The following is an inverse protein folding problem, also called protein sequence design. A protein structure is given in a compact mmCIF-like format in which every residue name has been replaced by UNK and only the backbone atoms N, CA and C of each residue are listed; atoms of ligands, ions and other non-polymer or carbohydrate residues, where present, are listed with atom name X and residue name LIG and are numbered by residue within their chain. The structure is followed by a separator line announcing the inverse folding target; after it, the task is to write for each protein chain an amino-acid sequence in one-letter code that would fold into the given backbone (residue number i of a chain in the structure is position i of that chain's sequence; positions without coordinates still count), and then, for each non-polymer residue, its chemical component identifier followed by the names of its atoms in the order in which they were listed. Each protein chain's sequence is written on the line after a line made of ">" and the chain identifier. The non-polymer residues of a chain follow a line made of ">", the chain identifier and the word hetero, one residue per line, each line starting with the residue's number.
data_IF_639302929508
#
_entry.id   IF_639302929508
#
_cell.length_a   1.000
_cell.length_b   1.000
_cell.length_c   1.000
_cell.angle_alpha   90.00
_cell.angle_beta   90.00
_cell.angle_gamma   90.00
#
_symmetry.space_group_name_H-M   'P 1'
#
loop_
_entity.id
_entity.type
_entity.pdbx_description
1 polymer ?
#
# COMPACT_ATOMS: atom_id res chain seq x y z
N UNK A 1 38.25 -41.37 33.05
CA UNK A 1 37.89 -39.90 33.40
C UNK A 1 38.13 -38.54 32.68
N UNK A 2 37.30 -38.65 31.47
CA UNK A 2 38.03 -37.76 30.47
C UNK A 2 37.28 -36.68 31.19
N UNK A 3 38.25 -35.62 30.98
CA UNK A 3 37.72 -33.91 31.42
C UNK A 3 36.91 -33.81 30.05
N UNK A 4 35.74 -32.82 30.33
CA UNK A 4 34.98 -32.38 29.59
C UNK A 4 35.60 -31.01 29.50
N UNK A 5 36.49 -30.33 28.70
CA UNK A 5 36.83 -29.10 28.94
C UNK A 5 35.78 -28.24 28.28
N UNK A 6 34.98 -27.73 29.06
CA UNK A 6 33.89 -26.97 28.82
C UNK A 6 34.89 -25.61 27.94
N UNK A 7 34.02 -25.45 26.80
CA UNK A 7 34.23 -24.46 25.82
C UNK A 7 33.49 -23.11 26.92
N UNK A 8 34.68 -22.33 27.53
CA UNK A 8 33.96 -21.00 28.26
C UNK A 8 33.60 -20.42 27.48
N UNK A 9 32.64 -19.66 26.85
CA UNK A 9 32.53 -18.11 26.10
C UNK A 9 32.97 -17.13 26.74
N UNK A 10 34.84 -16.59 26.23
CA UNK A 10 35.21 -15.87 26.69
C UNK A 10 34.20 -14.50 26.64
N UNK A 11 33.95 -13.71 27.70
CA UNK A 11 33.22 -12.40 27.69
C UNK A 11 34.57 -11.82 28.05
N UNK A 12 34.55 -10.77 26.51
CA UNK A 12 35.22 -10.06 26.70
C UNK A 12 34.82 -8.35 27.49
N UNK A 13 34.76 -8.23 28.84
CA UNK A 13 33.90 -7.27 29.27
C UNK A 13 34.52 -5.72 29.06
N UNK A 14 35.89 -5.61 27.91
CA UNK A 14 36.21 -4.27 27.75
C UNK A 14 35.60 -4.22 26.59
N UNK A 15 35.05 -4.97 25.89
CA UNK A 15 33.62 -4.85 25.14
C UNK A 15 32.61 -4.58 25.25
N UNK A 16 32.07 -3.10 25.76
CA UNK A 16 30.91 -2.83 26.41
C UNK A 16 29.66 -3.67 25.68
N UNK A 17 28.68 -3.55 26.58
CA UNK A 17 27.95 -4.00 26.20
C UNK A 17 26.88 -3.62 24.85
N UNK A 18 26.38 -5.13 24.04
CA UNK A 18 25.44 -4.33 22.83
C UNK A 18 24.21 -3.86 23.43
N UNK A 19 23.68 -3.04 22.56
CA UNK A 19 22.41 -2.37 22.99
C UNK A 19 21.83 -3.69 22.44
N UNK A 20 20.20 -4.22 22.84
CA UNK A 20 19.39 -4.77 22.42
C UNK A 20 18.78 -4.91 20.86
N UNK A 21 18.52 -3.22 20.72
CA UNK A 21 17.67 -2.79 19.55
C UNK A 21 18.79 -1.24 19.57
N UNK A 22 19.03 -1.25 17.69
CA UNK A 22 18.83 -0.32 17.43
C UNK A 22 18.47 0.97 17.78
N UNK A 23 18.52 2.33 17.18
CA UNK A 23 18.53 3.82 17.48
C UNK A 23 17.11 3.39 16.85
N UNK A 24 17.06 3.23 15.77
CA UNK A 24 15.71 2.79 14.92
C UNK A 24 14.52 2.59 15.02
N UNK A 25 15.06 1.63 15.71
CA UNK A 25 14.16 0.05 16.19
C UNK A 25 13.50 0.48 17.09
N UNK A 26 14.04 1.40 18.30
CA UNK A 26 13.63 1.74 19.52
C UNK A 26 12.68 3.08 19.24
N UNK A 27 12.99 3.97 18.60
CA UNK A 27 12.38 5.01 17.89
C UNK A 27 11.26 4.61 17.00
N UNK A 28 10.86 3.23 16.56
CA UNK A 28 9.85 2.83 16.10
C UNK A 28 8.90 2.21 16.88
N UNK A 29 9.73 1.23 18.24
CA UNK A 29 8.95 0.54 19.33
C UNK A 29 7.73 1.65 19.92
N UNK A 30 8.30 2.59 20.01
CA UNK A 30 7.93 3.70 20.72
C UNK A 30 6.74 4.31 20.08
N UNK A 31 6.75 4.57 19.24
CA UNK A 31 6.22 4.95 18.18
C UNK A 31 4.52 3.77 17.97
N UNK A 32 4.74 2.71 18.01
CA UNK A 32 3.81 1.11 18.15
C UNK A 32 3.33 1.25 18.86
N UNK A 33 4.13 1.63 19.78
CA UNK A 33 3.69 1.22 21.55
C UNK A 33 2.51 2.46 21.73
N UNK A 34 2.60 3.79 21.33
CA UNK A 34 1.54 4.83 21.07
C UNK A 34 0.59 4.97 20.21
N UNK A 35 0.61 4.08 19.16
CA UNK A 35 -0.05 3.98 18.25
C UNK A 35 -1.30 2.83 18.53
N UNK A 36 -0.79 1.31 19.26
CA UNK A 36 -1.34 0.97 19.69
C UNK A 36 -1.32 0.18 21.20
N UNK A 37 -1.87 1.28 21.75
CA UNK A 37 -1.89 0.81 23.54
C UNK A 37 -2.20 -0.51 24.05
N UNK A 38 -3.40 -1.05 23.49
CA UNK A 38 -3.86 -2.08 24.08
C UNK A 38 -3.39 -3.35 23.18
N UNK A 39 -2.49 -3.71 22.31
CA UNK A 39 -1.47 -4.29 21.79
C UNK A 39 -0.12 -4.47 22.84
N UNK A 40 0.07 -6.23 22.60
CA UNK A 40 1.77 -6.39 22.93
C UNK A 40 2.32 -6.31 21.72
N UNK A 41 3.43 -6.23 21.69
CA UNK A 41 4.67 -5.60 20.96
C UNK A 41 5.73 -6.53 21.27
N UNK A 42 6.26 -7.50 20.40
CA UNK A 42 7.76 -8.02 20.91
C UNK A 42 8.16 -7.59 19.64
N UNK A 43 9.62 -7.36 20.07
CA UNK A 43 11.00 -6.65 19.14
C UNK A 43 11.83 -7.89 19.17
N UNK A 44 12.50 -8.19 17.54
CA UNK A 44 13.22 -9.25 17.36
C UNK A 44 13.29 -10.68 17.74
N UNK A 45 11.39 -10.59 17.50
CA UNK A 45 11.00 -11.95 17.91
C UNK A 45 11.23 -13.57 16.46
N UNK A 46 12.05 -14.37 16.79
CA UNK A 46 12.53 -15.20 16.49
C UNK A 46 10.89 -16.00 14.92
N UNK A 47 10.97 -15.92 14.22
CA UNK A 47 9.88 -16.35 12.81
C UNK A 47 9.41 -17.67 13.40
N UNK A 48 10.25 -18.71 13.73
CA UNK A 48 9.92 -19.89 14.29
C UNK A 48 9.13 -19.99 16.43
N UNK A 49 9.03 -18.85 16.44
CA UNK A 49 7.99 -18.43 17.81
C UNK A 49 6.84 -17.56 17.35
N UNK A 50 6.59 -17.41 16.29
CA UNK A 50 5.40 -17.18 15.36
C UNK A 50 4.69 -18.00 14.16
N UNK A 51 5.19 -18.70 14.23
CA UNK A 51 4.92 -19.52 13.11
C UNK A 51 5.21 -21.12 13.23
N UNK A 52 3.93 -21.75 13.49
CA UNK A 52 3.79 -23.60 13.87
C UNK A 52 4.81 -24.35 12.20
N UNK A 53 5.94 -25.21 12.60
CA UNK A 53 6.43 -25.74 11.50
C UNK A 53 6.58 -26.86 11.83
N UNK A 54 6.79 -27.85 11.07
CA UNK A 54 7.17 -28.81 11.13
C UNK A 54 8.78 -29.09 11.57
N UNK A 55 9.24 -30.16 11.81
CA UNK A 55 10.79 -30.52 12.21
C UNK A 55 11.45 -30.26 11.16
N UNK A 56 11.10 -30.41 9.99
CA UNK A 56 12.23 -30.20 8.87
C UNK A 56 12.12 -28.57 8.88
N UNK A 57 11.20 -28.44 8.45
CA UNK A 57 11.47 -26.09 8.31
C UNK A 57 11.35 -25.85 9.33
N UNK A 58 11.37 -26.09 10.88
CA UNK A 58 11.81 -25.25 12.46
C UNK A 58 13.27 -24.91 11.74
N UNK A 59 13.82 -25.81 11.60
CA UNK A 59 15.89 -25.43 11.37
C UNK A 59 15.88 -24.51 10.43
N UNK A 60 15.05 -23.88 9.38
CA UNK A 60 14.99 -23.58 8.54
C UNK A 60 14.36 -22.13 9.12
N UNK A 61 13.39 -21.97 9.52
CA UNK A 61 12.64 -20.33 9.87
C UNK A 61 13.11 -20.05 11.19
N UNK A 62 13.90 -20.91 12.18
CA UNK A 62 14.75 -20.46 13.56
C UNK A 62 15.72 -19.52 12.94
N UNK A 63 16.47 -19.52 11.76
CA UNK A 63 17.59 -18.51 11.60
C UNK A 63 16.87 -17.24 11.17
N UNK A 64 15.50 -17.31 11.22
CA UNK A 64 14.96 -15.84 10.68
C UNK A 64 14.06 -15.23 11.83
N UNK A 65 14.58 -13.66 11.84
CA UNK A 65 14.06 -12.79 12.84
C UNK A 65 12.60 -12.07 12.39
N UNK A 66 11.85 -11.39 13.62
CA UNK A 66 11.15 -10.18 12.84
C UNK A 66 11.45 -8.84 13.67
N UNK A 67 11.43 -7.79 13.07
CA UNK A 67 11.71 -6.58 13.38
C UNK A 67 10.66 -6.56 15.00
N UNK A 68 9.42 -6.32 14.90
CA UNK A 68 8.71 -6.28 15.63
C UNK A 68 6.86 -7.28 15.28
N UNK A 69 6.93 -8.14 16.11
CA UNK A 69 5.68 -8.66 16.15
C UNK A 69 4.09 -8.20 16.75
N UNK A 70 3.12 -7.77 16.60
CA UNK A 70 2.46 -7.08 17.22
C UNK A 70 1.19 -8.48 17.20
N UNK A 71 0.73 -8.60 19.32
CA UNK A 71 -0.62 -8.80 19.49
C UNK A 71 -1.69 -9.00 19.85
N UNK A 72 -2.52 -9.33 20.39
CA UNK A 72 -3.67 -8.92 20.89
C UNK A 72 -3.22 -9.42 22.04
N UNK A 73 -4.26 -8.89 23.39
CA UNK A 73 -4.48 -9.59 24.34
C UNK A 73 -4.68 -10.34 24.91
N UNK A 74 -4.89 -11.79 23.84
CA UNK A 74 -4.83 -13.16 24.30
C UNK A 74 -3.44 -13.47 23.56
N UNK A 75 -2.61 -12.99 22.80
CA UNK A 75 -1.37 -13.35 22.66
C UNK A 75 -1.80 -13.90 21.03
N UNK A 76 -2.52 -14.13 20.31
CA UNK A 76 -2.39 -14.39 18.93
C UNK A 76 -1.88 -13.18 18.51
N UNK A 77 -1.14 -13.23 16.92
CA UNK A 77 -0.50 -12.34 16.16
C UNK A 77 -1.59 -11.86 15.08
N UNK A 78 -1.43 -10.50 14.90
CA UNK A 78 -2.11 -9.44 14.31
C UNK A 78 -1.57 -9.49 13.26
N UNK A 79 -0.62 -8.81 13.23
CA UNK A 79 0.36 -8.66 12.00
C UNK A 79 2.42 -8.86 12.87
N UNK A 80 3.19 -8.55 11.74
CA UNK A 80 4.53 -8.93 11.73
C UNK A 80 4.62 -7.20 11.34
N UNK A 81 5.95 -6.48 11.62
CA UNK A 81 6.27 -5.26 11.07
C UNK A 81 7.72 -5.64 11.13
N UNK A 82 8.52 -5.06 9.49
CA UNK A 82 9.90 -4.91 9.23
C UNK A 82 10.45 -3.58 9.17
N UNK A 83 11.64 -2.99 8.77
CA UNK A 83 11.97 -2.00 9.02
C UNK A 83 12.66 -2.27 7.55
N UNK A 84 12.64 -1.66 6.64
CA UNK A 84 13.22 -1.55 5.36
C UNK A 84 13.85 -0.84 5.46
N UNK A 85 15.49 -1.11 5.31
CA UNK A 85 16.68 -0.04 5.05
C UNK A 85 16.52 -0.08 3.73
N UNK A 86 17.00 1.06 2.84
CA UNK A 86 16.98 1.69 1.27
C UNK A 86 18.44 1.18 0.81
N UNK A 87 19.45 0.42 1.70
CA UNK A 87 20.71 0.15 1.67
C UNK A 87 20.77 -1.52 0.90
N UNK A 88 19.67 -2.28 1.01
CA UNK A 88 19.81 -3.99 0.72
C UNK A 88 19.04 -3.93 -0.53
N UNK A 89 20.01 -3.50 -1.69
CA UNK A 89 19.37 -4.28 -2.95
C UNK A 89 20.43 -5.20 -3.54
N UNK A 90 20.86 -6.09 -2.58
CA UNK A 90 21.57 -7.42 -3.20
C UNK A 90 20.89 -8.43 -3.12
N UNK A 91 20.81 -9.79 -4.42
CA UNK A 91 19.55 -10.78 -4.20
C UNK A 91 19.69 -11.57 -3.65
N UNK A 92 20.47 -11.42 -2.56
CA UNK A 92 20.20 -12.67 -1.48
C UNK A 92 19.32 -12.27 -0.10
N UNK A 93 19.24 -10.58 -0.34
CA UNK A 93 18.50 -10.02 0.97
C UNK A 93 16.99 -10.39 0.34
N UNK A 94 16.76 -9.73 -1.27
CA UNK A 94 15.74 -9.95 -2.06
C UNK A 94 14.96 -11.63 -1.91
N UNK A 95 15.71 -12.10 -1.84
CA UNK A 95 15.57 -13.90 -1.42
C UNK A 95 15.02 -14.37 -0.31
N UNK A 96 15.74 -13.75 0.61
CA UNK A 96 14.90 -14.06 2.39
C UNK A 96 14.21 -13.62 2.51
N UNK A 97 13.61 -11.94 2.42
CA UNK A 97 12.42 -11.28 1.56
C UNK A 97 11.50 -12.09 1.03
N UNK A 98 11.63 -12.57 0.21
CA UNK A 98 10.73 -13.43 -0.28
C UNK A 98 10.28 -14.77 0.19
N UNK A 99 11.07 -15.11 0.96
CA UNK A 99 10.78 -16.54 1.71
C UNK A 99 10.14 -15.95 3.17
N UNK A 100 10.23 -14.87 4.00
CA UNK A 100 9.70 -14.51 5.06
C UNK A 100 8.31 -14.38 4.60
N UNK A 101 8.38 -13.29 2.94
CA UNK A 101 6.75 -12.84 3.12
C UNK A 101 5.80 -14.35 2.93
N UNK A 102 6.27 -15.11 2.04
CA UNK A 102 6.01 -16.50 1.82
C UNK A 102 5.31 -17.76 3.27
N UNK A 103 6.18 -17.56 3.88
CA UNK A 103 5.84 -18.20 5.40
C UNK A 103 4.84 -17.25 6.06
N UNK A 104 4.77 -16.13 6.40
CA UNK A 104 3.84 -15.64 6.90
C UNK A 104 2.58 -15.16 6.64
N UNK A 105 2.50 -15.53 4.71
CA UNK A 105 1.49 -15.47 4.48
C UNK A 105 0.60 -16.48 4.48
N UNK A 106 1.35 -17.77 4.29
CA UNK A 106 1.03 -19.16 4.36
C UNK A 106 0.31 -19.18 6.09
N UNK A 107 0.93 -18.69 6.99
CA UNK A 107 0.29 -18.51 8.35
C UNK A 107 -0.69 -17.35 8.22
N UNK A 108 -0.89 -17.09 7.13
CA UNK A 108 -2.46 -15.76 7.45
C UNK A 108 -2.05 -14.26 8.01
N UNK A 109 -0.71 -13.98 8.25
CA UNK A 109 -0.14 -12.99 9.22
C UNK A 109 0.03 -11.69 8.08
N UNK A 110 -0.17 -10.97 8.46
CA UNK A 110 -0.13 -9.58 7.81
C UNK A 110 1.30 -9.03 7.99
N UNK A 111 2.14 -9.05 7.20
CA UNK A 111 3.54 -8.66 6.94
C UNK A 111 3.56 -6.78 6.55
N UNK A 112 3.80 -5.89 7.35
CA UNK A 112 3.79 -4.85 7.20
C UNK A 112 4.96 -3.91 6.78
N UNK A 113 5.65 -3.06 5.67
CA UNK A 113 6.93 -2.88 5.50
C UNK A 113 7.24 -1.14 6.39
N UNK A 114 8.14 -1.03 6.80
CA UNK A 114 8.43 0.66 7.57
C UNK A 114 9.29 0.82 6.75
N UNK A 115 9.73 1.94 6.10
CA UNK A 115 10.98 2.91 5.52
C UNK A 115 11.47 3.78 6.60
N UNK A 116 10.61 4.73 7.46
CA UNK A 116 10.88 5.54 8.03
C UNK A 116 9.80 5.52 9.33
N UNK A 117 10.83 5.42 10.81
CA UNK A 117 9.88 5.16 12.27
C UNK A 117 7.91 5.97 12.36
N UNK A 118 8.08 6.95 11.89
CA UNK A 118 6.93 7.88 11.95
C UNK A 118 5.67 7.00 11.15
N UNK A 119 6.10 6.69 9.86
CA UNK A 119 5.21 5.57 9.53
C UNK A 119 4.29 4.47 10.42
N UNK A 120 5.18 4.47 11.29
CA UNK A 120 4.37 3.49 13.29
C UNK A 120 3.12 4.30 13.59
N UNK A 121 3.21 5.35 12.98
CA UNK A 121 1.66 5.70 13.68
C UNK A 121 0.37 5.18 13.14
N UNK A 122 0.81 5.16 11.49
CA UNK A 122 -0.60 5.02 10.41
C UNK A 122 -0.52 3.69 10.75
N UNK A 123 0.19 2.43 12.10
CA UNK A 123 0.13 1.26 11.55
C UNK A 123 -1.23 0.79 11.83
N UNK A 124 -2.30 1.19 12.90
CA UNK A 124 -4.05 1.16 13.22
C UNK A 124 -4.37 0.99 11.66
N UNK A 125 -4.43 2.15 10.95
CA UNK A 125 -5.05 2.30 9.26
C UNK A 125 -4.63 1.01 8.97
N UNK A 126 -2.99 0.98 8.63
CA UNK A 126 -2.54 -0.29 7.95
C UNK A 126 -2.92 -1.68 8.49
N UNK A 127 -3.22 -1.56 9.55
CA UNK A 127 -3.59 -3.72 9.84
C UNK A 127 -5.46 -3.53 9.50
N UNK A 128 -6.00 -2.28 9.58
CA UNK A 128 -7.59 -2.46 9.35
C UNK A 128 -7.87 -2.25 7.85
N UNK A 129 -7.07 -1.95 6.72
CA UNK A 129 -7.09 -1.96 5.30
C UNK A 129 -6.56 -3.36 5.01
N UNK A 130 -6.12 -4.14 6.01
CA UNK A 130 -5.84 -5.39 5.56
C UNK A 130 -7.06 -6.25 5.07
N UNK A 131 -7.11 -6.42 3.99
CA UNK A 131 -8.28 -7.51 3.23
C UNK A 131 -7.15 -8.34 3.27
N UNK A 132 -7.42 -9.87 3.77
CA UNK A 132 -6.93 -11.21 3.77
C UNK A 132 -7.60 -11.57 2.55
N UNK A 133 -7.08 -11.94 1.07
CA UNK A 133 -7.93 -12.30 0.30
C UNK A 133 -8.17 -13.76 0.87
N UNK A 134 -9.71 -14.14 0.54
CA UNK A 134 -10.14 -15.19 1.69
C UNK A 134 -9.47 -16.45 0.72
N UNK A 135 -8.23 -16.75 0.80
CA UNK A 135 -7.57 -18.19 0.46
C UNK A 135 -8.47 -19.11 1.75
N UNK A 136 -9.46 -19.60 1.60
CA UNK A 136 -10.54 -20.85 2.12
C UNK A 136 -11.64 -20.36 1.77
N UNK A 137 -12.12 -20.71 0.33
CA UNK A 137 -13.30 -21.45 -0.04
C UNK A 137 -12.38 -23.04 -0.14
N UNK A 138 -13.23 -23.31 0.53
CA UNK A 138 -13.22 -24.84 0.49
C UNK A 138 -13.97 -25.23 -0.48
N UNK A 139 -13.33 -26.09 -1.69
CA UNK A 139 -13.85 -25.99 -3.16
C UNK A 139 -15.47 -26.60 -2.61
N UNK A 140 -16.04 -25.65 -3.16
CA UNK A 140 -17.90 -25.67 -3.19
C UNK A 140 -17.75 -27.09 -3.76
N UNK A 141 -17.23 -28.07 -4.77
CA UNK A 141 -16.92 -29.51 -4.81
C UNK A 141 -16.07 -29.81 -4.78
N UNK A 142 -15.84 -30.58 -3.45
CA UNK A 142 -15.24 -31.80 -3.60
C UNK A 142 -15.13 -32.81 -4.48
N UNK A 143 -14.04 -33.00 -5.11
CA UNK A 143 -13.78 -34.03 -6.15
C UNK A 143 -14.58 -35.33 -5.38
N UNK A 144 -15.67 -36.01 -6.08
CA UNK A 144 -16.80 -36.95 -5.72
C UNK A 144 -15.58 -38.04 -6.02
N UNK A 145 -15.16 -38.65 -4.74
CA UNK A 145 -14.62 -39.62 -5.00
C UNK A 145 -15.88 -40.77 -5.09
N UNK A 146 -15.68 -41.22 -6.34
CA UNK A 146 -16.50 -42.22 -7.29
C UNK A 146 -15.73 -43.65 -6.03
N UNK A 147 -16.46 -44.77 -5.73
CA UNK A 147 -16.15 -45.71 -5.31
C UNK A 147 -15.86 -46.61 -6.28
N UNK A 148 -15.01 -45.97 -7.43
CA UNK A 148 -14.59 -46.58 -8.64
C UNK A 148 -12.99 -47.55 -8.73
N UNK A 149 -13.39 -48.92 -8.81
CA UNK A 149 -12.49 -49.78 -8.98
C UNK A 149 -11.57 -49.87 -7.77
N UNK A 150 -11.40 -50.71 -7.38
CA UNK A 150 -10.50 -51.80 -6.13
C UNK A 150 -9.71 -53.09 -7.34
N UNK A 151 -9.07 -52.21 -8.08
CA UNK A 151 -8.25 -53.12 -8.93
C UNK A 151 -6.55 -52.11 -9.41
N UNK A 152 -5.90 -52.10 -8.85
CA UNK A 152 -4.41 -52.32 -9.27
C UNK A 152 -3.82 -52.84 -8.06
N UNK A 153 -3.86 -54.22 -7.87
CA UNK A 153 -2.28 -54.88 -7.20
C UNK A 153 -1.34 -54.10 -7.18
N UNK A 154 -1.03 -53.51 -6.21
CA UNK A 154 0.16 -53.29 -5.95
C UNK A 154 0.69 -54.59 -5.45
N UNK A 155 1.69 -55.42 -6.74
CA UNK A 155 2.68 -56.26 -6.40
C UNK A 155 3.42 -56.31 -4.67
N UNK A 156 3.43 -56.87 -4.08
CA UNK A 156 4.42 -57.15 -2.79
C UNK A 156 5.45 -56.85 -3.38
N UNK A 157 6.07 -55.86 -2.78
CA UNK A 157 8.32 -55.74 -3.04
C UNK A 157 8.53 -57.16 -2.31
N UNK A 158 9.26 -57.88 -3.03
CA UNK A 158 9.71 -58.93 -2.49
C UNK A 158 10.82 -58.31 -1.52
N UNK A 159 10.40 -58.82 0.12
CA UNK A 159 11.56 -58.88 0.86
C UNK A 159 12.46 -60.18 0.81
N UNK A 160 13.65 -60.14 0.64
CA UNK A 160 14.83 -60.82 0.34
C UNK A 160 14.85 -61.71 1.46
N UNK A 161 14.91 -62.89 1.64
CA UNK A 161 14.91 -64.14 2.88
C UNK A 161 16.44 -63.28 3.50
N UNK A 162 16.17 -62.94 4.62
CA UNK A 162 17.63 -63.22 5.74
C UNK A 162 18.02 -64.47 5.60
N UNK A 163 19.18 -64.59 5.30
CA UNK A 163 20.28 -65.84 5.63
C UNK A 163 20.63 -65.76 6.09
N UNK A 164 21.27 -66.92 7.53
CA UNK A 164 22.04 -66.32 8.26
C UNK A 164 23.30 -66.86 7.65
N UNK A 165 24.57 -65.70 7.71
CA UNK A 165 25.88 -65.77 7.21
C UNK A 165 26.98 -67.16 6.98
N UNK A 166 26.71 -67.47 5.97
CA UNK A 166 28.06 -68.54 6.16
C UNK A 166 29.31 -67.75 5.12
N UNK A 167 29.95 -67.48 6.04
CA UNK A 167 31.35 -67.15 5.15
C UNK A 167 32.02 -68.21 4.70
N UNK A 168 31.87 -68.76 3.48
CA UNK A 168 32.12 -69.84 2.49
C UNK A 168 33.20 -68.47 1.91
N UNK A 169 34.30 -68.66 1.73
CA UNK A 169 35.35 -68.24 1.12
C UNK A 169 35.15 -68.69 -0.47
N UNK A 170 35.45 -67.51 -1.40
CA UNK A 170 35.39 -68.50 -3.03
C UNK A 170 36.29 -68.51 -3.06
N UNK A 171 36.32 -70.24 -3.71
CA UNK A 171 37.49 -71.42 -4.70
C UNK A 171 37.10 -70.32 -6.11
N UNK A 172 38.55 -69.68 -6.21
CA UNK A 172 38.95 -68.90 -7.12
C UNK A 172 39.31 -70.33 -8.73
N UNK A 173 37.65 -70.37 -9.25
CA UNK A 173 37.70 -71.00 -10.13
C UNK A 173 38.07 -70.68 -11.45
N UNK A 174 39.16 -71.31 -12.74
CA UNK A 174 39.55 -71.27 -13.87
C UNK A 174 38.94 -70.13 -14.49
N UNK A 175 39.72 -69.33 -14.97
CA UNK A 175 38.78 -67.93 -16.44
C UNK A 175 38.14 -69.45 -17.65
N UNK A 176 37.45 -68.77 -17.99
CA UNK A 176 36.97 -69.25 -19.35
C UNK A 176 37.37 -68.29 -20.41
N UNK A 177 37.68 -68.25 -21.50
CA UNK A 177 38.11 -67.48 -22.45
C UNK A 177 36.33 -66.71 -22.80
N UNK A 178 36.46 -65.55 -22.30
CA UNK A 178 35.09 -64.72 -23.17
C UNK A 178 36.08 -65.04 -24.83
N UNK A 179 34.93 -65.46 -25.85
CA UNK A 179 35.70 -65.23 -27.19
C UNK A 179 34.88 -63.85 -27.51
N UNK A 180 36.31 -63.27 -28.34
CA UNK A 180 35.87 -61.51 -28.86
C UNK A 180 34.67 -60.82 -29.73
N UNK A 181 34.29 -62.01 -30.04
CA UNK A 181 32.73 -61.91 -30.53
C UNK A 181 31.81 -61.58 -30.00
N UNK A 182 31.63 -62.31 -28.27
CA UNK A 182 30.89 -61.45 -27.63
C UNK A 182 30.82 -60.48 -26.84
N UNK A 183 32.31 -60.07 -26.53
CA UNK A 183 32.78 -58.74 -26.43
C UNK A 183 32.42 -57.69 -27.40
N UNK A 184 32.34 -57.92 -28.20
CA UNK A 184 31.98 -56.51 -29.39
C UNK A 184 30.34 -56.77 -29.84
N UNK A 185 29.76 -57.70 -29.65
CA UNK A 185 28.36 -57.13 -29.46
C UNK A 185 27.70 -56.34 -28.17
N UNK A 186 28.06 -56.95 -27.12
CA UNK A 186 28.29 -56.56 -25.28
C UNK A 186 27.92 -54.57 -26.05
N UNK A 187 29.99 -54.43 -26.57
CA UNK A 187 29.96 -52.85 -26.31
C UNK A 187 29.02 -52.16 -27.43
N UNK A 188 28.78 -52.88 -28.34
CA UNK A 188 27.99 -52.32 -29.61
C UNK A 188 25.96 -51.81 -28.99
N UNK A 189 25.97 -53.00 -28.30
CA UNK A 189 24.29 -52.93 -27.66
C UNK A 189 24.48 -51.93 -26.80
N UNK A 190 25.87 -51.22 -26.03
CA UNK A 190 25.11 -50.57 -25.03
C UNK A 190 25.80 -49.04 -25.70
N UNK A 191 26.45 -49.07 -26.71
CA UNK A 191 26.91 -47.86 -27.43
C UNK A 191 25.38 -47.46 -27.84
N UNK A 192 24.98 -48.30 -28.49
CA UNK A 192 23.27 -48.06 -29.04
C UNK A 192 22.09 -47.39 -27.75
N UNK A 193 22.53 -48.21 -26.49
CA UNK A 193 21.39 -48.05 -25.09
C UNK A 193 21.45 -46.47 -24.73
N UNK A 194 23.04 -46.19 -24.81
CA UNK A 194 23.66 -44.71 -24.49
C UNK A 194 22.97 -44.26 -25.46
N UNK A 195 23.18 -43.53 -26.68
CA UNK A 195 22.79 -42.81 -28.09
C UNK A 195 21.44 -42.59 -28.17
N UNK A 196 20.44 -43.77 -27.51
CA UNK A 196 18.92 -43.47 -27.37
C UNK A 196 18.50 -42.77 -26.48
N UNK A 197 19.04 -43.16 -24.80
CA UNK A 197 19.09 -42.19 -23.98
C UNK A 197 19.22 -40.81 -23.93
N UNK A 198 20.93 -41.03 -24.44
CA UNK A 198 21.00 -39.52 -25.06
C UNK A 198 20.27 -38.58 -26.14
N UNK A 199 19.28 -39.09 -26.60
CA UNK A 199 18.65 -39.03 -27.92
C UNK A 199 17.37 -38.17 -26.73
N UNK A 200 17.19 -38.89 -26.15
CA UNK A 200 15.66 -38.75 -25.57
C UNK A 200 16.14 -38.05 -24.38
N UNK A 201 17.62 -37.45 -23.94
CA UNK A 201 17.39 -36.41 -22.90
C UNK A 201 17.87 -35.49 -23.93
N UNK A 202 18.19 -35.33 -24.82
CA UNK A 202 18.17 -34.70 -25.36
C UNK A 202 17.43 -33.56 -25.75
N UNK A 203 16.55 -34.45 -26.59
CA UNK A 203 14.94 -34.15 -27.43
C UNK A 203 14.05 -33.27 -25.83
N UNK A 204 14.39 -34.16 -24.22
CA UNK A 204 13.83 -33.33 -23.25
C UNK A 204 14.29 -32.03 -23.14
N UNK A 205 15.72 -31.59 -22.89
CA UNK A 205 16.34 -30.42 -22.71
C UNK A 205 15.63 -29.39 -24.02
N UNK A 206 15.81 -29.91 -25.21
CA UNK A 206 15.40 -28.78 -26.09
C UNK A 206 13.68 -29.10 -25.81
N UNK A 207 12.81 -29.40 -25.54
CA UNK A 207 11.96 -29.32 -25.42
C UNK A 207 11.36 -28.34 -24.25
N UNK A 208 12.57 -28.36 -22.99
CA UNK A 208 12.12 -27.58 -22.00
C UNK A 208 12.49 -26.04 -22.08
N UNK A 209 13.60 -25.64 -22.92
CA UNK A 209 14.20 -24.89 -23.57
C UNK A 209 13.49 -23.98 -24.50
N UNK A 210 12.70 -24.53 -25.16
CA UNK A 210 11.77 -24.28 -26.38
C UNK A 210 10.11 -23.31 -25.06
N UNK A 211 9.82 -24.59 -24.15
CA UNK A 211 8.99 -23.66 -23.44
C UNK A 211 8.79 -22.58 -22.54
N UNK A 212 10.18 -22.82 -21.74
CA UNK A 212 11.30 -21.18 -20.92
C UNK A 212 10.83 -20.23 -22.24
N UNK A 213 11.19 -20.32 -23.19
CA UNK A 213 11.54 -19.12 -24.00
C UNK A 213 9.95 -18.54 -24.19
N UNK A 214 8.79 -19.62 -24.94
CA UNK A 214 7.83 -18.85 -25.07
C UNK A 214 7.49 -18.26 -23.90
N UNK A 215 7.60 -18.89 -22.76
CA UNK A 215 6.51 -18.42 -20.92
C UNK A 215 7.51 -16.99 -21.21
N UNK A 216 8.51 -16.97 -21.21
CA UNK A 216 9.34 -15.60 -20.95
C UNK A 216 8.63 -14.96 -22.04
N UNK A 217 8.38 -15.05 -23.41
CA UNK A 217 8.07 -14.08 -24.40
C UNK A 217 6.95 -13.68 -24.08
N UNK A 218 5.55 -14.72 -23.41
CA UNK A 218 4.16 -14.03 -23.16
C UNK A 218 4.26 -13.85 -21.89
N UNK A 219 5.11 -13.82 -20.86
CA UNK A 219 5.25 -12.88 -20.05
C UNK A 219 5.82 -11.57 -20.19
N UNK A 220 6.77 -11.25 -20.80
CA UNK A 220 6.77 -9.79 -21.33
C UNK A 220 6.00 -8.82 -22.39
N UNK A 221 5.36 -10.12 -23.03
CA UNK A 221 4.19 -9.44 -23.53
C UNK A 221 2.86 -9.10 -23.03
N UNK A 222 2.73 -10.05 -21.81
CA UNK A 222 1.75 -9.50 -20.92
C UNK A 222 2.47 -8.38 -19.76
N UNK A 223 3.12 -7.95 -19.78
CA UNK A 223 3.96 -6.70 -19.12
C UNK A 223 3.86 -6.04 -19.58
N UNK A 224 3.78 -5.76 -21.49
CA UNK A 224 4.01 -4.53 -22.16
C UNK A 224 2.47 -4.21 -22.46
N UNK A 225 1.47 -5.26 -22.62
CA UNK A 225 0.17 -4.54 -22.38
C UNK A 225 -0.21 -3.93 -21.26
N UNK A 226 0.02 -4.68 -19.70
CA UNK A 226 -0.86 -4.27 -18.94
C UNK A 226 -0.15 -2.84 -18.60
N UNK A 227 1.40 -2.59 -19.23
CA UNK A 227 1.94 -0.91 -18.88
C UNK A 227 1.22 -0.38 -19.70
N UNK A 228 0.79 -0.50 -21.23
CA UNK A 228 0.00 0.24 -21.39
C UNK A 228 -1.61 0.80 -21.21
N UNK A 229 -2.03 -0.53 -20.99
CA UNK A 229 -3.34 -0.69 -19.92
C UNK A 229 -2.99 0.62 -19.15
N UNK A 230 -2.09 0.59 -17.99
CA UNK A 230 -2.14 1.56 -17.10
C UNK A 230 -1.61 3.17 -17.76
N UNK A 231 -0.82 2.94 -18.67
CA UNK A 231 -0.66 4.40 -19.23
C UNK A 231 -2.18 4.83 -20.00
N UNK A 232 -2.85 4.11 -20.47
CA UNK A 232 -4.24 4.14 -21.10
C UNK A 232 -5.15 5.13 -20.18
N UNK A 233 -5.11 4.22 -18.74
CA UNK A 233 -6.16 4.52 -17.30
C UNK A 233 -5.63 5.96 -16.63
N UNK A 234 -4.22 6.14 -16.86
CA UNK A 234 -3.68 7.34 -16.15
C UNK A 234 -3.98 8.30 -16.81
N UNK A 235 -3.87 8.14 -18.55
CA UNK A 235 -4.23 9.62 -19.35
C UNK A 235 -6.07 9.89 -19.46
N UNK A 236 -6.83 8.70 -19.23
CA UNK A 236 -8.12 8.65 -19.17
C UNK A 236 -8.95 9.50 -18.00
N UNK A 237 -8.04 9.03 -16.97
CA UNK A 237 -8.01 10.04 -15.51
C UNK A 237 -7.87 11.52 -15.71
N UNK A 238 -6.12 11.46 -16.08
CA UNK A 238 -6.14 12.94 -16.44
C UNK A 238 -6.92 13.73 -17.07
N UNK A 239 -7.87 13.08 -18.56
CA UNK A 239 -8.53 14.05 -19.23
C UNK A 239 -10.22 13.83 -17.95
N UNK A 240 -10.01 12.62 -17.81
CA UNK A 240 -11.40 13.22 -16.75
C UNK A 240 -11.13 14.87 -15.79
N UNK A 241 -10.63 14.80 -14.93
CA UNK A 241 -9.77 15.79 -13.89
C UNK A 241 -10.04 16.69 -14.59
N UNK A 242 -9.29 16.84 -15.70
CA UNK A 242 -9.45 18.40 -16.52
C UNK A 242 -10.63 18.83 -16.99
N UNK A 243 -11.51 17.99 -17.49
CA UNK A 243 -13.05 18.19 -18.15
C UNK A 243 -13.99 18.48 -16.84
N UNK A 244 -13.50 17.88 -15.18
CA UNK A 244 -14.01 18.23 -14.32
C UNK A 244 -13.72 19.46 -14.14
N UNK A 245 -12.44 20.31 -13.96
CA UNK A 245 -11.77 21.38 -13.41
C UNK A 245 -12.46 22.68 -14.62
N UNK A 246 -12.64 22.44 -15.94
CA UNK A 246 -12.95 23.44 -16.48
C UNK A 246 -14.69 23.65 -16.48
N UNK A 247 -15.47 22.58 -15.68
CA UNK A 247 -17.10 22.42 -15.23
C UNK A 247 -16.45 23.62 -14.67
N UNK A 248 -16.12 23.42 -13.18
CA UNK A 248 -15.50 23.88 -11.55
C UNK A 248 -15.63 25.35 -12.62
N UNK A 249 -14.47 25.71 -12.90
CA UNK A 249 -13.82 26.94 -13.86
C UNK A 249 -15.40 27.94 -14.33
N UNK A 250 -15.92 26.75 -15.24
CA UNK A 250 -17.30 27.62 -15.82
C UNK A 250 -18.48 28.19 -14.57
N UNK A 251 -18.50 26.90 -13.48
CA UNK A 251 -19.99 27.44 -12.42
C UNK A 251 -19.09 28.69 -11.92
N UNK A 252 -17.67 28.53 -11.63
CA UNK A 252 -17.18 29.94 -10.84
C UNK A 252 -17.76 31.09 -11.49
N UNK A 253 -17.43 30.89 -12.77
CA UNK A 253 -17.08 31.84 -13.39
C UNK A 253 -18.57 32.50 -13.75
N UNK A 254 -19.66 31.88 -13.71
CA UNK A 254 -21.10 31.78 -13.77
C UNK A 254 -21.44 32.81 -12.35
N UNK A 255 -21.41 32.16 -11.23
CA UNK A 255 -21.00 32.50 -10.18
C UNK A 255 -20.61 34.10 -9.95
N UNK A 256 -19.34 34.15 -10.13
CA UNK A 256 -19.27 35.47 -10.34
C UNK A 256 -19.43 36.60 -10.96
N UNK A 257 -20.22 36.16 -12.54
CA UNK A 257 -20.66 37.19 -13.00
C UNK A 257 -22.42 37.36 -12.34
N UNK A 258 -22.77 36.86 -11.68
CA UNK A 258 -24.53 36.52 -11.19
C UNK A 258 -23.90 37.63 -9.84
N UNK A 259 -23.12 37.43 -9.15
CA UNK A 259 -22.80 37.99 -7.99
C UNK A 259 -22.06 39.78 -8.22
N UNK A 260 -21.24 39.74 -9.75
CA UNK A 260 -21.71 41.14 -10.26
C UNK A 260 -22.66 42.05 -10.35
N UNK A 261 -23.42 41.23 -11.29
CA UNK A 261 -24.96 41.81 -11.57
C UNK A 261 -25.91 42.16 -10.16
N UNK A 262 -25.98 41.04 -9.12
CA UNK A 262 -26.20 41.68 -7.76
C UNK A 262 -25.78 42.76 -7.38
N UNK A 263 -24.81 42.99 -7.34
CA UNK A 263 -23.92 44.17 -6.75
C UNK A 263 -24.10 45.60 -7.21
N UNK A 264 -24.33 45.41 -8.84
CA UNK A 264 -24.93 46.84 -9.43
C UNK A 264 -26.11 47.04 -9.13
N UNK A 265 -27.04 45.90 -9.51
CA UNK A 265 -28.59 46.04 -8.84
C UNK A 265 -28.23 46.54 -7.73
N UNK A 266 -27.92 45.97 -6.48
CA UNK A 266 -27.71 47.17 -4.92
C UNK A 266 -27.07 48.57 -4.91
N UNK A 267 -26.23 48.84 -5.94
CA UNK A 267 -25.35 50.17 -5.87
C UNK A 267 -26.65 50.52 -7.00
N UNK A 268 -27.83 50.65 -7.58
CA UNK A 268 -28.40 51.41 -8.47
C UNK A 268 -29.88 51.29 -7.61
N UNK A 269 -29.96 50.71 -6.82
CA UNK A 269 -30.90 50.62 -5.66
C UNK A 269 -30.49 51.54 -4.49
N UNK A 270 -29.48 52.02 -4.12
CA UNK A 270 -28.81 52.69 -3.02
C UNK A 270 -29.12 54.42 -3.87
N UNK A 271 -28.71 54.45 -4.92
CA UNK A 271 -28.52 55.96 -6.02
C UNK A 271 -30.26 56.13 -6.09
N UNK A 272 -30.67 55.21 -6.34
CA UNK A 272 -32.49 56.07 -5.92
C UNK A 272 -32.83 56.46 -4.86
N UNK A 273 -32.69 55.64 -3.85
CA UNK A 273 -32.57 56.37 -2.92
C UNK A 273 -32.41 57.34 -2.20
N UNK A 274 -31.30 57.54 -2.48
CA UNK A 274 -30.24 58.88 -2.22
C UNK A 274 -30.87 59.72 -2.78
N UNK A 275 -31.36 59.92 -4.00
CA UNK A 275 -31.94 60.42 -5.04
C UNK A 275 -33.35 61.11 -4.47
N UNK A 276 -34.18 60.15 -3.96
CA UNK A 276 -35.68 60.26 -3.40
C UNK A 276 -35.47 61.38 -2.06
N UNK A 277 -33.88 61.12 -1.13
CA UNK A 277 -33.98 61.45 -0.07
C UNK A 277 -33.09 63.67 -0.19
N UNK A 278 -32.66 63.65 -1.74
CA UNK A 278 -32.17 64.96 -2.11
C UNK A 278 -33.32 65.68 -1.67
N UNK A 279 -33.30 66.92 -1.62
CA UNK A 279 -34.48 68.17 -1.30
C UNK A 279 -34.16 68.43 -2.80
N UNK A 280 -35.59 68.43 -3.61
CA UNK A 280 -36.26 69.31 -4.69
C UNK A 280 -36.06 70.68 -3.78
N UNK A 281 -35.06 71.48 -4.41
CA UNK A 281 -35.17 72.79 -4.81
C UNK A 281 -36.01 73.54 -6.01
N UNK A 282 -37.13 73.95 -5.43
CA UNK A 282 -38.20 74.69 -6.41
C UNK A 282 -37.91 76.45 -6.50
N UNK A 283 -37.44 76.65 -7.43
CA UNK A 283 -37.23 78.60 -7.67
C UNK A 283 -38.22 78.77 -7.23
N UNK A 284 -38.64 79.34 -6.45
CA UNK A 284 -39.16 80.20 -5.58
C UNK A 284 -39.13 81.98 -6.01
N UNK A 285 -39.75 82.55 -6.98
CA UNK A 285 -39.45 83.87 -6.96
C UNK A 285 -39.98 84.83 -6.18
N UNK A 286 -39.54 85.38 -5.19
CA UNK A 286 -39.78 86.18 -4.17
C UNK A 286 -39.87 87.57 -4.74
N UNK A 287 -40.76 88.37 -4.67
CA UNK A 287 -40.90 89.60 -5.32
C UNK A 287 -40.31 90.27 -4.30
N UNK A 288 -39.13 90.50 -4.17
CA UNK A 288 -38.00 91.37 -2.99
C UNK A 288 -38.42 93.10 -3.19
N UNK A 289 -38.72 93.54 -1.53
CA UNK A 289 -38.54 95.42 -1.66
C UNK A 289 -36.73 94.84 -0.86
N UNK A 290 -36.53 95.81 -1.34
CA UNK A 290 -34.75 96.39 -1.58
C UNK A 290 -34.36 95.29 -0.68
N UNK A 291 -32.69 95.42 -1.34
CA UNK A 291 -31.79 93.77 -0.42
C UNK A 291 -31.28 94.16 1.09
N UNK A 292 -31.71 95.10 1.67
CA UNK A 292 -31.63 95.41 2.80
C UNK A 292 -32.19 94.90 3.97
N UNK A 293 -33.61 94.94 3.59
CA UNK A 293 -34.42 93.79 4.49
C UNK A 293 -34.55 92.73 4.33
N UNK A 294 -33.52 92.28 3.02
CA UNK A 294 -33.15 90.71 3.26
C UNK A 294 -32.59 90.32 4.46
N UNK A 295 -31.78 91.07 4.68
CA UNK A 295 -30.34 90.79 5.94
C UNK A 295 -31.03 91.09 7.04
N UNK A 296 -32.04 91.39 7.42
CA UNK A 296 -32.64 91.21 8.80
C UNK A 296 -34.08 90.30 8.98
N UNK A 297 -33.85 89.57 8.56
CA UNK A 297 -34.96 88.14 8.15
C UNK A 297 -36.32 88.31 8.18
N UNK A 298 -36.77 89.04 7.08
CA UNK A 298 -38.40 89.20 7.10
C UNK A 298 -39.07 88.37 6.53
N UNK A 299 -40.11 87.91 7.38
CA UNK A 299 -41.27 87.51 7.36
C UNK A 299 -42.29 87.35 5.89
N UNK A 300 -42.68 86.85 4.97
CA UNK A 300 -43.49 86.87 4.00
C UNK A 300 -44.42 85.86 4.31
N UNK A 301 -45.82 86.42 4.45
CA UNK A 301 -47.42 85.54 4.75
C UNK A 301 -47.32 84.38 5.98
N UNK A 302 -47.27 84.83 7.20
CA UNK A 302 -46.70 83.94 7.82
C UNK A 302 -46.22 82.72 8.22
N UNK A 303 -45.32 82.66 7.42
CA UNK A 303 -43.91 81.95 7.19
C UNK A 303 -42.58 82.85 7.42
N UNK A 304 -41.75 82.65 8.28
CA UNK A 304 -40.71 82.72 8.76
C UNK A 304 -39.65 82.37 7.44
N UNK A 305 -38.75 82.92 6.35
CA UNK A 305 -37.87 82.79 5.23
C UNK A 305 -36.63 83.50 5.95
N UNK A 306 -35.55 82.33 6.36
CA UNK A 306 -34.39 82.63 6.47
C UNK A 306 -33.70 82.46 5.41
N UNK A 307 -32.22 83.10 5.06
CA UNK A 307 -31.73 83.86 3.87
C UNK A 307 -30.18 83.10 4.19
N UNK A 308 -30.26 81.91 3.34
CA UNK A 308 -28.56 81.36 3.25
C UNK A 308 -27.63 82.06 2.46
N UNK A 309 -26.18 81.69 2.32
CA UNK A 309 -25.71 82.34 1.14
C UNK A 309 -25.63 81.71 0.09
N UNK A 310 -26.23 80.22 -0.54
CA UNK A 310 -26.45 79.37 -1.63
C UNK A 310 -27.98 79.30 -1.25
N UNK A 311 -28.93 78.99 -0.39
CA UNK A 311 -30.21 78.63 -0.05
C UNK A 311 -31.04 79.73 0.27
N UNK A 312 -32.68 79.43 0.63
CA UNK A 312 -33.65 80.13 1.12
C UNK A 312 -34.15 79.05 2.30
N UNK A 313 -34.20 79.08 3.24
CA UNK A 313 -34.86 78.10 4.40
C UNK A 313 -36.37 78.61 4.78
N UNK A 314 -37.34 78.19 4.76
CA UNK A 314 -39.11 77.78 5.25
C UNK A 314 -38.95 77.59 6.47
N UNK A 315 -38.74 78.67 7.18
CA UNK A 315 -39.02 78.16 8.98
C UNK A 315 -40.16 78.28 9.11
N UNK A 316 -41.19 76.54 9.06
CA UNK A 316 -42.84 76.90 9.48
C UNK A 316 -42.41 77.24 10.77
N UNK A 317 -43.28 78.14 11.56
CA UNK A 317 -42.96 78.79 12.98
C UNK A 317 -44.35 77.50 13.18
N UNK A 318 -44.41 76.51 14.02
CA UNK A 318 -45.41 76.01 14.58
C UNK A 318 -46.20 76.83 15.52
N UNK A 319 -47.13 77.84 14.62
CA UNK A 319 -47.97 77.80 16.07
C UNK A 319 -49.35 77.61 16.28
N UNK A 320 -49.83 77.09 17.00
CA UNK A 320 -51.47 76.67 17.24
C UNK A 320 -51.91 75.00 16.26
N UNK A 321 -52.17 74.22 16.97
CA UNK A 321 -52.85 73.92 17.64
C UNK A 321 -52.81 72.02 18.46
N UNK A 322 -53.16 72.36 19.86
CA UNK A 322 -52.95 70.82 20.33
C UNK A 322 -53.68 69.51 19.73
#
# INVERSE_FOLDING_TARGET
>A
MHSCERNSLVFNRENGTKKPLSDRERETLKLLRGALPECDIHANMRLADVIKAGWRQFNFIKSYHLDFVICDQDGHTVAAVELDDSTHDNRKARERDAKKDGWLRDAGIKIIRIRKPHEANKIRQLIEEYQPERIFQEPQNPPVFEPGRANSRIPPIPVPPIHPSKYTRPRIGRSRHITTQQIFTRMAVTVIGMFVVWMVFANFVSNQQKRMIEASQKAQQQMKQRAAEQQAEVQRRAQAAESLRRKQEAVSASQTEQLRKYEQALIYQHELKVAAQQPRYERVFVRAKSGEECRKGNVIDNEVVRCMADHYEIIETKNGTQ
#
